data_IF_904147557385
#
_entry.id   IF_904147557385
#
_cell.length_a   1.000
_cell.length_b   1.000
_cell.length_c   1.000
_cell.angle_alpha   90.00
_cell.angle_beta   90.00
_cell.angle_gamma   90.00
#
_symmetry.space_group_name_H-M   'P 1'
#
loop_
_entity.id
_entity.type
_entity.pdbx_description
1 polymer ?
#
# COMPACT_ATOMS: atom_id res chain seq x y z
N UNK A 1 -12.73 -24.20 4.04
CA UNK A 1 -11.83 -23.69 3.07
C UNK A 1 -10.31 -23.50 3.94
N UNK A 2 -9.45 -23.09 3.66
CA UNK A 2 -7.96 -22.70 3.83
C UNK A 2 -7.68 -22.26 5.06
N UNK A 3 -8.34 -21.49 5.93
CA UNK A 3 -8.58 -20.87 7.07
C UNK A 3 -9.44 -21.48 8.01
N UNK A 4 -10.56 -22.84 8.09
CA UNK A 4 -11.22 -23.43 8.58
C UNK A 4 -12.25 -23.10 8.97
N UNK A 5 -12.76 -21.39 8.43
CA UNK A 5 -14.03 -20.79 8.05
C UNK A 5 -15.14 -21.79 7.64
N UNK A 6 -16.16 -21.56 8.88
CA UNK A 6 -17.74 -22.36 8.37
C UNK A 6 -18.41 -21.15 7.58
N UNK A 7 -19.67 -21.37 7.11
CA UNK A 7 -20.20 -20.57 6.29
C UNK A 7 -20.91 -19.42 6.75
N UNK A 8 -21.29 -20.12 8.58
CA UNK A 8 -21.98 -19.22 9.28
C UNK A 8 -21.13 -18.24 9.81
N UNK A 9 -19.49 -18.29 9.83
CA UNK A 9 -18.74 -17.37 9.86
C UNK A 9 -18.52 -16.56 8.84
N UNK A 10 -18.84 -16.78 7.41
CA UNK A 10 -18.91 -15.98 6.57
C UNK A 10 -20.03 -15.21 6.63
N UNK A 11 -21.47 -15.43 6.46
CA UNK A 11 -22.69 -14.47 7.06
C UNK A 11 -22.52 -13.75 8.40
N UNK A 12 -21.78 -14.47 9.37
CA UNK A 12 -21.77 -13.48 10.57
C UNK A 12 -20.91 -12.08 10.11
N UNK A 13 -19.15 -12.39 9.21
CA UNK A 13 -18.68 -11.64 8.60
C UNK A 13 -19.30 -10.19 8.05
N UNK A 14 -19.97 -11.05 6.99
CA UNK A 14 -21.04 -10.07 5.65
C UNK A 14 -21.76 -9.02 7.21
N UNK A 15 -22.70 -9.57 7.87
CA UNK A 15 -23.68 -8.67 8.72
C UNK A 15 -22.87 -7.79 9.30
N UNK A 16 -22.16 -8.16 10.00
CA UNK A 16 -20.43 -7.25 10.87
C UNK A 16 -20.49 -6.27 10.01
N UNK A 17 -20.04 -6.48 8.59
CA UNK A 17 -19.79 -5.40 7.70
C UNK A 17 -20.35 -4.69 7.49
N UNK A 18 -22.38 -5.05 7.18
CA UNK A 18 -23.03 -4.16 6.92
C UNK A 18 -23.78 -3.20 7.92
N UNK A 19 -23.72 -3.54 9.33
CA UNK A 19 -23.93 -3.02 10.41
C UNK A 19 -23.36 -1.99 10.66
N UNK A 20 -22.20 -2.49 10.97
CA UNK A 20 -20.88 -1.17 10.79
C UNK A 20 -21.03 0.08 10.09
N UNK A 21 -20.64 -0.33 8.58
CA UNK A 21 -20.22 0.61 7.67
C UNK A 21 -21.19 0.73 6.79
N UNK A 22 -22.54 -0.16 6.29
CA UNK A 22 -23.76 0.16 5.89
C UNK A 22 -25.01 1.17 6.63
N UNK A 23 -25.04 0.45 7.83
CA UNK A 23 -25.99 1.39 8.73
C UNK A 23 -25.52 2.15 9.66
N UNK A 24 -24.90 1.75 10.48
CA UNK A 24 -24.19 1.97 11.88
C UNK A 24 -23.60 3.86 12.12
N UNK A 25 -22.22 3.66 11.21
CA UNK A 25 -21.62 4.74 10.41
C UNK A 25 -22.00 5.84 9.63
N UNK A 26 -22.99 5.68 8.69
CA UNK A 26 -23.85 6.55 8.18
C UNK A 26 -25.03 7.37 8.65
N UNK A 27 -25.49 6.42 9.60
CA UNK A 27 -26.42 6.74 10.56
C UNK A 27 -25.91 8.09 11.42
N UNK A 28 -24.87 7.81 12.36
CA UNK A 28 -23.84 8.70 13.18
C UNK A 28 -23.78 9.69 12.46
N UNK A 29 -23.21 9.84 11.30
CA UNK A 29 -22.55 10.75 10.29
C UNK A 29 -24.28 11.82 9.99
N UNK A 30 -25.14 11.32 9.41
CA UNK A 30 -26.32 11.97 8.90
C UNK A 30 -26.31 12.63 10.30
N UNK A 31 -27.16 11.89 11.06
CA UNK A 31 -27.44 12.79 12.72
C UNK A 31 -26.39 14.19 13.19
N UNK A 32 -24.84 13.92 13.06
CA UNK A 32 -24.37 14.77 13.31
C UNK A 32 -22.92 15.79 12.91
N UNK A 33 -23.69 15.59 11.25
CA UNK A 33 -23.09 16.57 10.15
C UNK A 33 -23.88 16.73 8.67
N UNK A 34 -23.87 17.11 7.47
CA UNK A 34 -24.03 17.25 6.53
C UNK A 34 -22.82 16.67 5.58
N UNK A 35 -21.71 16.52 6.00
CA UNK A 35 -20.68 15.64 5.67
C UNK A 35 -21.17 14.50 5.03
N UNK A 36 -20.84 13.96 3.47
CA UNK A 36 -21.11 13.09 2.37
C UNK A 36 -19.95 11.99 3.45
N UNK A 37 -20.55 10.69 3.80
CA UNK A 37 -20.42 9.51 3.81
C UNK A 37 -19.83 8.70 2.93
N UNK A 38 -18.61 7.78 2.79
CA UNK A 38 -18.11 6.67 2.05
C UNK A 38 -17.76 5.66 2.75
N UNK A 39 -18.87 4.63 2.56
CA UNK A 39 -18.65 3.13 3.41
C UNK A 39 -17.38 2.53 3.32
N UNK A 40 -16.40 2.60 2.32
CA UNK A 40 -14.87 1.98 2.14
C UNK A 40 -13.78 2.55 0.81
N UNK A 41 -13.05 2.24 1.34
CA UNK A 41 -11.98 2.74 0.24
C UNK A 41 -11.21 1.83 0.05
N UNK A 42 -11.11 1.13 -1.23
CA UNK A 42 -11.33 1.91 -2.33
C UNK A 42 -12.96 1.09 -2.28
N UNK A 43 -13.71 2.48 -3.49
CA UNK A 43 -15.35 1.32 -3.77
C UNK A 43 -15.18 0.97 -5.16
N UNK A 44 -14.26 0.92 -5.66
CA UNK A 44 -13.48 -0.14 -7.18
C UNK A 44 -12.05 -0.75 -6.73
N UNK A 45 -12.04 -1.56 -7.90
CA UNK A 45 -10.88 -1.80 -8.28
C UNK A 45 -10.10 -2.02 -9.18
N UNK A 46 -9.02 -2.39 -9.27
CA UNK A 46 -8.05 -2.22 -10.41
C UNK A 46 -8.21 -3.87 -11.00
N UNK A 47 -8.00 -4.07 -12.31
CA UNK A 47 -8.25 -5.39 -13.00
C UNK A 47 -9.34 -5.18 -13.64
N UNK A 48 -10.73 -4.46 -14.03
CA UNK A 48 -11.67 -4.56 -14.97
C UNK A 48 -11.76 -2.99 -15.11
N UNK A 49 -11.95 -2.52 -16.49
CA UNK A 49 -11.98 -1.25 -16.98
C UNK A 49 -13.35 -0.51 -16.90
N UNK A 50 -14.11 -1.38 -16.30
CA UNK A 50 -15.31 -0.76 -15.84
C UNK A 50 -15.54 -0.30 -14.50
N UNK A 51 -14.51 -0.70 -13.36
CA UNK A 51 -14.04 -0.32 -12.22
C UNK A 51 -13.46 0.91 -11.72
N UNK A 52 -12.57 1.37 -13.20
CA UNK A 52 -12.03 2.26 -13.35
C UNK A 52 -12.73 3.68 -13.46
N UNK A 53 -13.91 3.44 -14.03
CA UNK A 53 -14.41 4.44 -14.31
C UNK A 53 -15.46 5.18 -12.85
N UNK A 54 -15.33 4.32 -11.72
CA UNK A 54 -16.59 4.50 -10.71
C UNK A 54 -15.61 4.46 -9.33
N UNK A 55 -16.08 5.21 -8.29
CA UNK A 55 -15.42 5.83 -6.57
C UNK A 55 -14.13 5.84 -7.02
N UNK A 56 -13.67 5.53 -5.88
CA UNK A 56 -11.91 5.69 -5.60
C UNK A 56 -11.43 4.17 -5.66
N UNK A 57 -10.15 4.39 -6.52
CA UNK A 57 -9.29 3.38 -6.52
C UNK A 57 -8.00 3.37 -6.01
N UNK A 58 -7.62 1.92 -5.52
CA UNK A 58 -6.29 1.53 -4.82
C UNK A 58 -5.29 1.00 -5.89
N UNK A 59 -4.43 2.12 -6.44
CA UNK A 59 -3.37 1.69 -7.63
C UNK A 59 -2.35 1.29 -7.05
N UNK A 60 -2.23 0.15 -6.71
CA UNK A 60 -1.01 -0.67 -6.28
C UNK A 60 -0.09 -1.52 -7.52
N UNK A 61 -0.80 -1.51 -8.93
CA UNK A 61 0.00 -1.97 -9.86
C UNK A 61 1.41 -1.92 -9.91
N UNK A 62 2.48 -0.78 -9.53
CA UNK A 62 3.52 -0.64 -9.66
C UNK A 62 3.99 -1.17 -8.50
N UNK A 63 3.50 -1.16 -7.17
CA UNK A 63 4.64 -2.28 -6.01
C UNK A 63 3.72 -3.36 -5.68
N UNK A 64 2.79 -4.03 -6.01
CA UNK A 64 2.10 -4.79 -5.39
C UNK A 64 2.30 -5.71 -6.66
N UNK A 65 1.34 -5.04 -7.96
CA UNK A 65 1.95 -5.92 -9.01
C UNK A 65 2.79 -5.83 -9.99
N UNK A 66 4.31 -5.51 -9.41
CA UNK A 66 5.09 -5.02 -10.44
C UNK A 66 5.52 -4.63 -11.72
N UNK A 67 4.58 -3.77 -12.05
CA UNK A 67 4.05 -2.93 -13.48
C UNK A 67 5.63 -2.14 -13.14
N UNK A 68 5.70 -1.48 -14.36
CA UNK A 68 6.74 -0.57 -14.17
C UNK A 68 6.72 1.13 -13.58
N UNK A 69 7.38 1.70 -13.03
CA UNK A 69 7.19 3.51 -12.48
C UNK A 69 6.62 3.83 -13.35
N UNK A 70 6.99 3.68 -14.81
CA UNK A 70 6.15 4.64 -16.22
C UNK A 70 5.04 4.05 -16.07
N UNK A 71 4.17 3.63 -15.48
CA UNK A 71 2.80 3.12 -15.90
C UNK A 71 1.75 4.00 -14.82
N UNK A 72 2.24 4.34 -13.61
CA UNK A 72 1.70 5.37 -13.35
C UNK A 72 1.61 6.66 -14.08
N UNK A 73 -0.08 7.03 -13.90
CA UNK A 73 -0.89 7.73 -14.79
C UNK A 73 -1.67 7.30 -15.95
N UNK A 74 -1.73 5.78 -16.70
CA UNK A 74 -1.87 5.10 -17.55
C UNK A 74 -3.37 4.56 -17.72
N UNK A 75 -3.60 4.32 -16.14
CA UNK A 75 -4.21 3.10 -15.83
C UNK A 75 -5.45 4.28 -14.59
N UNK A 76 -5.61 5.41 -14.84
CA UNK A 76 -5.90 6.73 -13.77
C UNK A 76 -7.68 6.03 -13.37
N UNK A 77 -8.10 6.25 -12.33
CA UNK A 77 -9.27 5.63 -12.06
C UNK A 77 -10.00 7.01 -11.69
N UNK A 78 -10.73 7.61 -11.50
CA UNK A 78 -11.63 8.70 -11.33
C UNK A 78 -11.08 9.37 -9.97
N UNK A 79 -11.01 8.96 -8.86
CA UNK A 79 -9.97 9.31 -7.93
C UNK A 79 -9.04 7.86 -7.79
N UNK A 80 -7.87 8.45 -7.45
CA UNK A 80 -6.70 7.41 -7.09
C UNK A 80 -6.46 7.60 -5.33
N UNK A 81 -7.36 7.44 -4.52
CA UNK A 81 -6.92 6.98 -3.18
C UNK A 81 -5.81 6.72 -2.59
N UNK A 82 -5.35 5.67 -3.44
CA UNK A 82 -3.82 5.15 -2.55
C UNK A 82 -3.13 5.05 -4.06
N UNK A 83 -2.45 5.03 -3.98
CA UNK A 83 -0.81 4.46 -4.88
C UNK A 83 0.57 4.93 -4.44
N UNK A 84 1.47 4.44 -4.35
CA UNK A 84 2.63 4.52 -4.53
C UNK A 84 4.18 3.41 -4.61
N UNK A 85 5.19 3.75 -3.92
CA UNK A 85 6.67 3.36 -4.02
C UNK A 85 7.12 3.52 -2.61
N UNK A 86 8.17 2.46 -2.36
CA UNK A 86 8.29 2.00 -1.05
C UNK A 86 10.23 3.21 -0.85
N UNK A 87 10.16 4.10 -0.42
CA UNK A 87 12.02 4.24 -0.30
C UNK A 87 12.21 3.97 1.21
N UNK A 88 13.82 4.54 1.21
CA UNK A 88 14.17 4.25 3.11
C UNK A 88 14.36 5.66 3.25
N UNK A 89 13.81 5.95 4.44
CA UNK A 89 14.10 7.51 4.78
C UNK A 89 15.86 7.53 4.72
N UNK A 90 16.19 8.83 4.82
CA UNK A 90 17.29 9.35 5.40
C UNK A 90 18.31 8.44 6.37
N UNK A 91 19.42 8.31 5.83
CA UNK A 91 20.59 8.08 7.29
C UNK A 91 20.20 8.11 8.46
N UNK A 92 20.30 10.02 8.40
CA UNK A 92 20.01 10.54 10.01
C UNK A 92 19.25 10.14 10.49
N UNK A 93 17.83 9.66 9.86
CA UNK A 93 16.89 9.43 10.85
C UNK A 93 17.28 7.51 11.34
N UNK A 94 17.41 7.07 10.28
CA UNK A 94 18.19 5.72 10.82
C UNK A 94 19.13 5.32 11.56
N UNK A 95 19.97 6.66 11.78
CA UNK A 95 20.96 6.21 12.75
C UNK A 95 20.48 6.77 14.39
N UNK A 96 18.86 7.34 14.20
CA UNK A 96 18.39 7.25 15.42
C UNK A 96 17.86 6.55 16.03
N UNK A 97 17.74 5.01 15.64
CA UNK A 97 17.35 4.11 15.52
C UNK A 97 17.97 2.58 15.25
N UNK A 98 18.95 2.83 14.83
CA UNK A 98 19.93 1.85 14.55
C UNK A 98 21.45 2.23 15.08
N UNK A 99 22.01 0.96 15.63
CA UNK A 99 23.68 1.39 16.00
C UNK A 99 24.54 2.09 14.62
N UNK A 100 25.46 2.36 15.20
CA UNK A 100 26.21 2.58 13.84
C UNK A 100 26.68 1.73 13.48
N UNK A 101 27.29 0.62 13.59
CA UNK A 101 27.35 -0.74 12.95
C UNK A 101 26.57 -1.51 12.06
N UNK A 102 25.27 -0.72 12.53
CA UNK A 102 23.82 -1.53 11.71
C UNK A 102 23.56 -0.79 10.19
N UNK A 103 24.36 0.34 10.37
CA UNK A 103 24.07 1.55 9.65
C UNK A 103 24.83 1.22 8.05
N UNK A 104 24.48 -0.43 7.32
CA UNK A 104 24.80 -0.71 6.23
C UNK A 104 23.91 -1.46 5.44
N UNK A 105 23.62 -1.31 3.81
CA UNK A 105 23.13 -1.84 2.81
C UNK A 105 23.37 -3.71 3.64
N UNK A 106 21.61 -3.98 4.24
CA UNK A 106 21.48 -5.50 3.67
C UNK A 106 22.03 -5.60 5.53
N UNK A 107 22.41 -4.87 6.18
CA UNK A 107 22.24 -5.50 7.99
C UNK A 107 21.07 -6.10 8.48
N UNK A 108 20.92 -7.00 9.12
CA UNK A 108 19.95 -7.53 10.01
C UNK A 108 19.25 -6.85 10.89
N UNK A 109 19.46 -5.53 11.20
CA UNK A 109 18.56 -4.61 11.37
C UNK A 109 17.98 -4.05 10.75
N UNK A 110 18.43 -3.75 9.64
CA UNK A 110 18.06 -2.67 8.54
C UNK A 110 17.00 -3.43 7.88
N UNK A 111 16.84 -4.84 7.74
CA UNK A 111 16.24 -5.58 6.99
C UNK A 111 15.05 -5.93 8.19
N UNK A 112 15.29 -5.86 9.61
CA UNK A 112 13.73 -6.50 10.30
C UNK A 112 13.23 -4.66 10.33
N UNK A 113 13.04 -3.93 9.92
CA UNK A 113 12.34 -2.76 9.68
C UNK A 113 11.73 -2.37 8.01
N UNK A 114 11.87 -3.14 6.92
CA UNK A 114 11.09 -3.98 6.38
C UNK A 114 10.20 -5.04 6.67
N UNK A 115 9.21 -4.11 6.09
CA UNK A 115 7.59 -4.86 6.85
C UNK A 115 7.23 -5.02 5.51
N UNK A 116 7.28 -4.72 4.00
CA UNK A 116 6.55 -5.13 3.07
C UNK A 116 7.02 -6.43 2.46
N UNK A 117 6.42 -7.41 2.46
CA UNK A 117 6.20 -8.81 1.86
C UNK A 117 7.37 -8.55 0.53
N UNK A 118 7.46 -7.25 -0.69
CA UNK A 118 8.15 -7.13 -1.21
C UNK A 118 9.40 -7.34 -1.39
N UNK A 119 10.23 -6.70 0.22
CA UNK A 119 11.15 -6.41 0.58
C UNK A 119 11.67 -5.70 -0.24
N UNK A 120 13.45 -5.40 -0.58
CA UNK A 120 14.07 -4.49 -0.96
C UNK A 120 14.15 -4.70 -2.53
N UNK A 121 13.66 -5.53 -3.56
CA UNK A 121 14.15 -6.01 -4.53
C UNK A 121 13.25 -5.49 -5.50
N UNK A 122 12.23 -4.42 -5.27
CA UNK A 122 11.73 -3.81 -6.11
C UNK A 122 12.54 -2.32 -6.37
N UNK A 123 13.00 -1.85 -5.23
CA UNK A 123 13.64 -0.52 -5.12
C UNK A 123 15.19 -1.22 -5.95
N UNK A 124 15.45 -2.05 -5.26
CA UNK A 124 16.94 -1.90 -6.09
C UNK A 124 16.77 -2.24 -8.41
N UNK A 125 15.68 -2.89 -8.24
CA UNK A 125 15.26 -2.85 -9.53
C UNK A 125 14.87 -1.55 -10.04
N UNK A 126 14.07 -0.88 -9.35
CA UNK A 126 14.28 0.82 -9.74
C UNK A 126 15.50 1.29 -10.15
N UNK A 127 16.03 1.58 -8.71
CA UNK A 127 17.66 2.17 -9.15
C UNK A 127 18.05 1.60 -10.04
N UNK A 128 18.36 0.39 -10.58
CA UNK A 128 18.65 -0.34 -11.41
C UNK A 128 18.24 0.55 -12.94
N UNK A 129 16.90 0.41 -12.90
CA UNK A 129 16.38 0.98 -14.58
C UNK A 129 16.49 1.97 -14.41
N UNK A 130 16.53 2.90 -13.15
CA UNK A 130 15.92 4.79 -13.52
C UNK A 130 17.78 5.25 -13.56
N UNK A 131 18.70 5.09 -12.52
CA UNK A 131 19.75 5.35 -12.34
C UNK A 131 21.21 4.65 -12.99
N UNK A 132 20.70 3.86 -13.37
CA UNK A 132 22.10 3.06 -14.42
C UNK A 132 23.17 2.80 -13.74
N UNK A 133 22.46 2.46 -11.76
CA UNK A 133 23.61 1.96 -10.62
C UNK A 133 22.85 0.58 -10.05
N UNK A 134 24.09 0.05 -9.33
CA UNK A 134 23.59 -0.89 -8.88
C UNK A 134 24.61 -0.46 -7.49
N UNK A 135 23.63 -0.43 -6.19
CA UNK A 135 23.99 0.25 -4.63
C UNK A 135 24.89 -0.84 -4.53
N UNK A 136 25.78 -0.42 -3.46
CA UNK A 136 27.22 -1.04 -3.08
C UNK A 136 27.19 -0.47 -1.37
N UNK A 137 26.41 0.51 -1.10
CA UNK A 137 26.39 1.20 0.45
C UNK A 137 24.81 1.59 0.60
N UNK A 138 24.54 1.41 2.24
CA UNK A 138 23.71 2.23 2.07
C UNK A 138 23.56 3.65 1.86
N UNK A 139 24.50 4.49 1.66
CA UNK A 139 24.28 5.34 1.47
C UNK A 139 23.73 5.60 -0.06
N UNK A 140 24.18 5.08 -0.89
CA UNK A 140 23.93 4.65 -2.38
C UNK A 140 22.17 4.25 -3.10
N UNK A 141 22.10 3.23 -1.86
CA UNK A 141 20.99 2.76 -1.95
C UNK A 141 19.72 3.80 -1.59
N UNK A 142 19.68 5.17 -0.77
CA UNK A 142 18.45 5.90 -0.33
C UNK A 142 18.49 7.12 -0.63
N UNK A 143 19.87 7.53 -1.72
CA UNK A 143 20.14 8.66 -2.46
C UNK A 143 18.79 8.97 -3.19
#
# INVERSE_FOLDING_TARGET
GTYGYEAADEERMEQAYADCFLRDLPGIVAARSDVPYVRTSPLSNWGNAEGLRHGSLHDWAVWHGDAPIATFGQAVGRFVSEYGFQSYPDSALLARYLAPVDLHLGSPALKARQRSYKGDAPILRAIREWLGMEPRSLGEFIR
#
